data_IF_970370909197
#
_entry.id   IF_970370909197
#
_cell.length_a   1.000
_cell.length_b   1.000
_cell.length_c   1.000
_cell.angle_alpha   90.00
_cell.angle_beta   90.00
_cell.angle_gamma   90.00
#
_symmetry.space_group_name_H-M   'P 1'
#
loop_
_entity.id
_entity.type
_entity.pdbx_description
1 polymer ?
#
# COMPACT_ATOMS: atom_id res chain seq x y z
N UNK A 1 -52.97 -43.91 0.38
CA UNK A 1 -52.32 -43.48 1.85
C UNK A 1 -50.82 -43.02 1.79
N UNK A 2 -50.23 -41.92 1.52
CA UNK A 2 -49.89 -41.24 2.18
C UNK A 2 -48.41 -41.70 2.02
N UNK A 3 -47.24 -40.77 1.65
CA UNK A 3 -47.27 -38.99 1.67
C UNK A 3 -45.89 -39.07 0.65
N UNK A 4 -46.18 -37.94 -0.44
CA UNK A 4 -45.37 -37.06 -1.34
C UNK A 4 -44.12 -36.15 -0.18
N UNK A 5 -42.73 -36.29 -0.69
CA UNK A 5 -41.91 -35.99 0.01
C UNK A 5 -41.65 -34.93 -1.03
N UNK A 6 -41.59 -33.89 -1.87
CA UNK A 6 -40.83 -32.75 -2.48
C UNK A 6 -39.57 -32.39 -1.69
N UNK A 7 -38.08 -32.62 -2.15
CA UNK A 7 -37.21 -32.37 -1.87
C UNK A 7 -36.58 -31.02 -2.45
N UNK A 8 -36.74 -30.04 -1.97
CA UNK A 8 -36.81 -28.60 -2.64
C UNK A 8 -35.09 -28.75 -2.20
N UNK A 9 -34.14 -28.63 -3.54
CA UNK A 9 -32.70 -28.63 -3.84
C UNK A 9 -32.53 -27.09 -2.91
N UNK A 10 -32.57 -26.81 -2.19
CA UNK A 10 -31.48 -25.26 -2.22
C UNK A 10 -30.02 -24.97 -2.46
N UNK A 11 -30.29 -24.58 -3.97
CA UNK A 11 -28.73 -24.50 -4.42
C UNK A 11 -28.00 -22.89 -4.05
N UNK A 12 -26.97 -23.26 -3.23
CA UNK A 12 -26.44 -22.18 -2.09
C UNK A 12 -25.45 -21.51 -3.26
N UNK A 13 -25.62 -20.37 -4.13
CA UNK A 13 -24.46 -19.81 -4.65
C UNK A 13 -23.82 -19.20 -3.88
N UNK A 14 -22.91 -20.02 -3.98
CA UNK A 14 -21.05 -19.21 -3.57
C UNK A 14 -20.38 -18.00 -3.78
N UNK A 15 -21.05 -17.25 -3.70
CA UNK A 15 -20.47 -15.69 -4.31
C UNK A 15 -19.20 -15.61 -3.89
N UNK A 16 -17.86 -15.84 -4.55
CA UNK A 16 -16.85 -15.86 -4.35
C UNK A 16 -16.61 -14.19 -3.97
N UNK A 17 -16.56 -13.67 -3.12
CA UNK A 17 -15.63 -12.45 -3.09
C UNK A 17 -14.38 -12.46 -3.05
N UNK A 18 -13.88 -11.95 -4.34
CA UNK A 18 -12.49 -11.76 -4.10
C UNK A 18 -11.99 -10.42 -3.08
N UNK A 19 -11.13 -11.28 -1.93
CA UNK A 19 -10.85 -10.48 -0.97
C UNK A 19 -9.65 -9.97 -1.54
N UNK A 20 -9.08 -8.74 -1.67
CA UNK A 20 -7.84 -8.18 -2.15
C UNK A 20 -7.53 -8.22 -0.69
N UNK A 21 -6.52 -9.24 -0.44
CA UNK A 21 -5.64 -8.91 0.68
C UNK A 21 -5.05 -7.75 1.33
N UNK A 22 -5.19 -7.50 2.02
CA UNK A 22 -4.16 -6.12 2.30
C UNK A 22 -2.99 -7.03 2.72
N UNK A 23 -2.46 -6.54 1.52
CA UNK A 23 -0.65 -7.28 1.91
C UNK A 23 0.21 -6.02 2.29
N UNK A 24 -0.43 -6.19 3.70
CA UNK A 24 0.66 -5.36 4.41
C UNK A 24 1.77 -5.73 4.81
N UNK A 25 2.80 -4.46 4.45
CA UNK A 25 4.27 -5.44 5.36
C UNK A 25 4.72 -4.24 5.80
N UNK A 26 6.07 -4.63 6.83
CA UNK A 26 6.78 -3.28 7.19
C UNK A 26 8.40 -4.18 6.79
N UNK A 27 9.36 -3.07 6.83
CA UNK A 27 10.56 -3.50 6.73
C UNK A 27 11.76 -2.20 7.10
N UNK A 28 12.38 -3.01 7.79
CA UNK A 28 13.86 -1.86 8.24
C UNK A 28 15.14 -2.75 7.86
N UNK A 29 15.95 -1.79 7.80
CA UNK A 29 17.56 -1.92 7.33
C UNK A 29 18.12 -0.37 7.33
N UNK A 30 19.54 -0.83 7.38
CA UNK A 30 20.68 -0.08 7.60
C UNK A 30 21.43 0.15 6.38
N UNK A 31 21.97 1.14 5.99
CA UNK A 31 23.39 1.28 5.27
C UNK A 31 24.08 1.94 5.59
N UNK A 32 25.55 1.43 5.91
CA UNK A 32 26.83 2.27 6.64
C UNK A 32 27.31 2.45 5.16
N UNK A 33 28.04 4.14 5.51
CA UNK A 33 29.31 4.62 4.23
C UNK A 33 30.08 5.49 5.21
N UNK A 34 31.26 5.56 4.58
CA UNK A 34 32.26 6.42 5.06
C UNK A 34 31.49 7.62 5.73
N UNK A 35 30.67 8.38 5.62
CA UNK A 35 29.46 9.12 6.21
C UNK A 35 28.81 9.04 7.42
N UNK A 36 29.24 7.84 7.86
CA UNK A 36 28.15 7.10 9.02
C UNK A 36 27.03 6.42 8.32
N UNK A 37 26.43 5.68 9.02
CA UNK A 37 25.33 5.06 9.08
C UNK A 37 23.93 5.55 9.13
N UNK A 38 22.87 5.32 8.12
CA UNK A 38 21.59 5.24 7.66
C UNK A 38 20.86 4.26 8.72
N UNK A 39 19.61 4.37 8.80
CA UNK A 39 18.34 3.30 9.61
C UNK A 39 17.41 4.23 8.73
N UNK A 40 16.92 2.95 8.08
CA UNK A 40 15.43 3.10 7.47
C UNK A 40 14.85 2.16 7.95
N UNK A 41 13.29 2.37 7.89
CA UNK A 41 12.14 1.92 8.28
C UNK A 41 10.80 2.11 7.45
N UNK A 42 10.14 1.29 6.76
CA UNK A 42 9.31 1.60 6.04
C UNK A 42 7.66 0.64 6.08
N UNK A 43 6.43 0.82 5.96
CA UNK A 43 5.98 0.33 5.76
C UNK A 43 4.52 0.62 4.57
N UNK A 44 3.69 -0.44 4.63
CA UNK A 44 2.60 0.33 3.53
C UNK A 44 1.82 -0.76 3.04
N UNK A 45 0.94 -1.43 1.87
CA UNK A 45 0.19 -2.09 1.99
C UNK A 45 -0.82 -1.61 0.85
N UNK A 46 -1.07 -2.71 -0.24
CA UNK A 46 -2.57 -2.34 -1.27
C UNK A 46 -3.69 -2.90 -0.69
N UNK A 47 -4.90 -2.70 -0.92
CA UNK A 47 -6.43 -2.65 -0.84
C UNK A 47 -6.90 -1.97 -1.77
N UNK A 48 -8.16 -2.56 -2.45
CA UNK A 48 -9.22 -1.93 -3.35
C UNK A 48 -8.51 -1.28 -4.36
N UNK A 49 -7.57 -1.75 -4.99
CA UNK A 49 -6.84 -1.24 -6.11
C UNK A 49 -6.17 0.30 -5.73
N UNK A 50 -5.55 0.34 -4.41
CA UNK A 50 -4.65 1.81 -3.66
C UNK A 50 -3.72 1.05 -2.78
N UNK A 51 -2.53 1.05 -3.34
CA UNK A 51 -1.12 0.98 -2.71
C UNK A 51 -0.56 2.13 -1.50
N UNK A 52 -0.71 1.86 -0.59
CA UNK A 52 0.06 2.95 0.30
C UNK A 52 1.03 2.75 1.09
N UNK A 53 2.06 3.69 1.12
CA UNK A 53 3.74 3.93 1.83
C UNK A 53 4.29 4.57 2.38
N UNK A 54 4.51 4.15 3.34
CA UNK A 54 5.06 5.50 4.27
C UNK A 54 6.49 4.75 5.06
N UNK A 55 7.38 5.49 5.03
CA UNK A 55 8.90 5.47 5.04
C UNK A 55 9.79 6.46 5.77
N UNK A 56 10.52 6.53 6.95
CA UNK A 56 11.49 6.82 7.22
C UNK A 56 13.06 6.92 7.36
N UNK A 57 13.91 7.54 7.17
CA UNK A 57 15.41 7.24 7.36
C UNK A 57 16.05 8.28 7.56
N UNK A 58 16.59 7.73 8.64
CA UNK A 58 17.51 8.53 9.39
C UNK A 58 18.96 9.02 9.60
N UNK A 59 19.61 9.82 9.62
CA UNK A 59 20.73 9.61 9.14
C UNK A 59 21.66 9.61 10.40
N UNK A 60 23.26 9.30 10.29
CA UNK A 60 24.23 9.14 11.12
C UNK A 60 24.51 10.88 12.25
N UNK A 61 23.44 11.85 11.71
CA UNK A 61 24.03 12.74 12.43
C UNK A 61 22.29 13.48 12.93
N UNK A 62 21.07 12.30 12.97
CA UNK A 62 19.94 12.71 14.03
C UNK A 62 19.24 13.29 12.29
N UNK A 63 19.36 13.84 11.97
CA UNK A 63 18.55 14.26 10.81
C UNK A 63 17.85 13.42 9.78
N UNK A 64 16.43 13.69 10.10
CA UNK A 64 15.67 12.26 9.66
C UNK A 64 14.36 13.09 8.50
N UNK A 65 14.44 11.79 7.10
CA UNK A 65 13.34 12.41 6.25
C UNK A 65 12.43 11.14 6.31
N UNK A 66 11.21 11.81 5.98
CA UNK A 66 9.95 10.89 5.97
C UNK A 66 9.60 11.33 4.55
N UNK A 67 8.97 10.12 4.05
CA UNK A 67 8.02 9.95 2.86
C UNK A 67 6.31 9.20 2.92
N UNK A 68 5.36 9.42 2.47
CA UNK A 68 4.48 8.84 2.86
C UNK A 68 3.55 9.10 1.39
N UNK A 69 2.72 8.17 0.84
CA UNK A 69 1.94 8.16 -0.54
C UNK A 69 1.07 7.50 -0.50
N UNK A 70 0.51 7.72 -1.71
CA UNK A 70 -0.04 6.37 -2.40
C UNK A 70 -0.45 6.48 -3.55
N UNK A 71 -0.88 5.25 -4.17
CA UNK A 71 -0.98 5.61 -5.91
C UNK A 71 -2.31 4.26 -5.75
N UNK A 72 -3.43 4.84 -6.57
CA UNK A 72 -4.57 4.46 -6.85
C UNK A 72 -4.57 3.96 -8.47
N UNK A 73 -4.84 2.62 -8.43
CA UNK A 73 -5.31 2.31 -10.46
C UNK A 73 -6.83 2.95 -10.61
N UNK A 74 -7.01 3.57 -11.32
CA UNK A 74 -8.27 4.57 -11.89
C UNK A 74 -8.92 4.01 -13.18
N UNK A 75 -8.08 3.47 -14.21
CA UNK A 75 -8.62 2.65 -15.05
C UNK A 75 -7.03 1.70 -15.48
N UNK A 76 -7.31 0.84 -16.21
CA UNK A 76 -6.76 -0.47 -16.72
C UNK A 76 -5.27 0.20 -17.35
N UNK A 77 -4.00 0.16 -17.09
CA UNK A 77 -2.96 0.40 -16.83
C UNK A 77 -2.68 1.71 -16.63
N UNK A 78 -3.82 2.64 -15.96
CA UNK A 78 -3.47 4.58 -15.56
C UNK A 78 -3.56 4.23 -14.25
N UNK A 79 -2.36 5.11 -13.77
CA UNK A 79 -2.83 5.15 -11.83
C UNK A 79 -2.08 6.14 -11.65
N UNK A 80 -3.23 7.03 -10.62
CA UNK A 80 -2.98 8.69 -9.96
C UNK A 80 -2.26 7.79 -8.65
N UNK A 81 -1.65 9.22 -8.22
CA UNK A 81 -0.32 8.62 -7.26
C UNK A 81 -0.18 10.59 -6.67
N UNK A 82 -0.12 10.25 -5.11
CA UNK A 82 0.11 11.21 -4.52
C UNK A 82 1.01 10.84 -3.45
N UNK A 83 2.24 11.95 -3.12
CA UNK A 83 3.27 11.59 -2.42
C UNK A 83 3.62 12.92 -1.34
N UNK A 84 3.83 13.24 0.06
CA UNK A 84 4.27 14.04 0.47
C UNK A 84 5.95 13.39 0.61
N UNK A 85 6.67 14.42 0.92
CA UNK A 85 8.44 14.08 1.20
C UNK A 85 8.75 15.52 2.61
N UNK A 86 9.29 15.18 3.78
CA UNK A 86 9.31 15.64 4.50
C UNK A 86 10.73 15.64 5.16
N UNK A 87 11.61 16.95 4.96
CA UNK A 87 12.87 16.94 5.55
C UNK A 87 13.36 17.17 6.97
N UNK A 88 14.78 16.76 7.39
CA UNK A 88 14.99 16.83 8.86
C UNK A 88 14.67 18.12 9.54
N UNK A 89 14.44 19.30 8.68
CA UNK A 89 14.01 20.70 8.87
C UNK A 89 12.69 20.88 8.68
N UNK A 90 11.64 19.61 8.89
CA UNK A 90 10.40 19.96 8.45
C UNK A 90 9.82 20.28 7.65
N UNK A 91 10.57 21.08 6.31
CA UNK A 91 9.96 21.56 5.03
C UNK A 91 9.85 20.35 4.00
N UNK A 92 8.26 20.38 3.45
CA UNK A 92 7.73 19.27 2.97
C UNK A 92 7.49 19.77 1.57
N UNK A 93 7.73 18.40 1.02
CA UNK A 93 7.11 19.15 -0.60
C UNK A 93 6.36 18.14 -0.90
N UNK A 94 4.72 18.29 -1.66
CA UNK A 94 4.02 17.48 -2.12
C UNK A 94 4.13 17.39 -3.28
N UNK A 95 3.81 15.99 -4.39
CA UNK A 95 3.85 15.69 -5.71
C UNK A 95 2.76 15.05 -5.82
N UNK A 96 1.74 15.27 -6.70
CA UNK A 96 0.65 14.25 -7.04
C UNK A 96 0.87 14.10 -8.72
N UNK A 97 0.16 13.13 -9.35
CA UNK A 97 0.06 13.11 -11.06
C UNK A 97 -0.67 11.66 -11.27
N UNK A 98 -0.45 11.29 -12.42
CA UNK A 98 -1.12 10.32 -13.26
C UNK A 98 -0.19 9.72 -14.19
N UNK A 99 0.19 8.68 -14.06
CA UNK A 99 1.16 7.61 -14.69
C UNK A 99 0.19 6.90 -15.75
N UNK A 100 0.16 6.59 -17.57
CA UNK A 100 -0.94 5.36 -18.01
C UNK A 100 0.53 4.47 -18.91
N UNK A 101 0.53 3.62 -18.50
CA UNK A 101 1.61 1.93 -19.85
C UNK A 101 0.14 2.02 -20.31
N UNK A 102 0.56 2.13 -21.97
CA UNK A 102 0.47 1.52 -23.20
C UNK A 102 0.93 0.28 -23.39
#
# INVERSE_FOLDING_TARGET
>A
MNRTVLALSLTAVLSVAAVTEAAAWTRSGSTSTPRGTYTSSAAGGCAGGTCSRSATTTGPYGGTVARSGSVTQTAPGTYNYNHTSTGPNGNSVNRSGTVSRY
#
